data_IF_486575058456
#
_entry.id   IF_486575058456
#
_cell.length_a   1.000
_cell.length_b   1.000
_cell.length_c   1.000
_cell.angle_alpha   90.00
_cell.angle_beta   90.00
_cell.angle_gamma   90.00
#
_symmetry.space_group_name_H-M   'P 1'
#
loop_
_entity.id
_entity.type
_entity.pdbx_description
1 polymer ?
#
# COMPACT_ATOMS: atom_id res chain seq x y z
N UNK A 1 -11.68 -9.73 -7.67
CA UNK A 1 -10.93 -10.12 -8.87
C UNK A 1 -10.28 -8.89 -9.18
N UNK A 2 -8.73 -9.00 -9.35
CA UNK A 2 -8.46 -7.56 -10.02
C UNK A 2 -8.09 -7.52 -11.72
N UNK A 3 -8.74 -7.03 -11.78
CA UNK A 3 -8.31 -6.03 -13.48
C UNK A 3 -7.82 -4.85 -13.62
N UNK A 4 -7.01 -5.53 -14.42
CA UNK A 4 -5.87 -4.17 -14.95
C UNK A 4 -6.23 -3.72 -16.67
N UNK A 5 -6.70 -2.18 -15.84
CA UNK A 5 -7.62 -1.22 -17.13
C UNK A 5 -6.51 -0.65 -18.12
N UNK A 6 -5.43 -0.32 -17.76
CA UNK A 6 -4.32 0.47 -18.16
C UNK A 6 -2.62 0.63 -16.90
N UNK A 7 -1.36 0.38 -17.54
CA UNK A 7 -0.21 0.23 -17.04
C UNK A 7 0.68 0.64 -17.75
N UNK A 8 1.85 0.98 -17.49
CA UNK A 8 2.78 1.73 -18.13
C UNK A 8 3.98 2.31 -16.98
N UNK A 9 5.37 2.03 -17.29
CA UNK A 9 6.63 1.70 -16.45
C UNK A 9 7.66 3.06 -17.26
N UNK A 10 7.98 3.79 -16.72
CA UNK A 10 8.84 4.83 -16.80
C UNK A 10 10.27 4.59 -15.90
N UNK A 11 11.15 4.79 -16.56
CA UNK A 11 12.31 4.51 -16.32
C UNK A 11 13.36 5.94 -15.90
N UNK A 12 13.84 5.42 -14.69
CA UNK A 12 14.38 6.71 -14.37
C UNK A 12 16.10 6.08 -13.38
N UNK A 13 17.12 6.56 -14.55
CA UNK A 13 18.49 6.10 -14.54
C UNK A 13 19.39 7.29 -13.83
N UNK A 14 19.93 7.42 -12.71
CA UNK A 14 19.98 7.91 -11.69
C UNK A 14 21.45 8.05 -11.88
N UNK A 15 21.75 7.12 -12.44
CA UNK A 15 23.76 6.76 -12.46
C UNK A 15 24.12 7.36 -13.85
N UNK A 16 23.20 7.00 -15.16
CA UNK A 16 23.67 8.08 -16.07
C UNK A 16 23.13 9.20 -15.95
N UNK A 17 21.84 9.76 -15.44
CA UNK A 17 21.15 11.02 -15.26
C UNK A 17 20.35 10.81 -16.66
N UNK A 18 19.57 10.06 -16.54
CA UNK A 18 19.09 9.55 -17.50
C UNK A 18 17.23 9.46 -17.31
N UNK A 19 16.50 9.81 -18.15
CA UNK A 19 14.88 9.28 -17.92
C UNK A 19 14.51 9.01 -19.03
N UNK A 20 13.65 7.36 -19.21
CA UNK A 20 12.77 7.11 -20.25
C UNK A 20 11.31 7.14 -20.21
N UNK A 21 10.78 8.00 -20.63
CA UNK A 21 9.28 8.03 -20.46
C UNK A 21 8.35 7.56 -21.50
N UNK A 22 8.26 5.83 -21.55
CA UNK A 22 7.09 5.58 -22.28
C UNK A 22 6.39 5.97 -22.81
N UNK A 23 5.72 6.04 -24.33
CA UNK A 23 4.95 6.87 -24.57
C UNK A 23 3.55 6.12 -25.19
N UNK A 24 3.41 4.82 -24.71
CA UNK A 24 2.71 3.96 -24.71
C UNK A 24 2.21 2.75 -23.67
N UNK A 25 0.98 2.36 -23.18
CA UNK A 25 0.53 1.88 -22.09
C UNK A 25 1.44 0.22 -22.34
N UNK A 26 1.33 -0.30 -21.24
CA UNK A 26 2.03 -2.28 -21.45
C UNK A 26 0.86 -3.13 -22.26
N UNK A 27 1.20 -3.73 -23.03
CA UNK A 27 0.43 -4.77 -23.64
C UNK A 27 -0.20 -5.78 -22.51
N UNK A 28 -1.43 -5.46 -22.11
CA UNK A 28 -1.93 -6.32 -21.43
C UNK A 28 -2.83 -7.77 -21.98
N UNK A 29 -2.38 -7.86 -23.31
CA UNK A 29 -2.75 -8.94 -23.83
C UNK A 29 -1.80 -10.07 -23.63
N UNK A 30 -0.11 -9.68 -23.54
CA UNK A 30 0.42 -10.84 -22.90
C UNK A 30 0.00 -11.03 -21.75
N UNK A 31 0.51 -12.30 -21.67
CA UNK A 31 0.08 -13.24 -20.56
C UNK A 31 1.39 -13.22 -19.50
N UNK A 32 2.08 -13.11 -19.69
CA UNK A 32 3.46 -12.45 -18.84
C UNK A 32 3.30 -11.15 -18.21
N UNK A 33 2.99 -10.02 -19.08
CA UNK A 33 3.14 -8.85 -18.93
C UNK A 33 1.85 -8.53 -17.71
N UNK A 34 0.64 -9.40 -17.85
CA UNK A 34 -0.15 -8.82 -17.22
C UNK A 34 -0.30 -9.52 -15.96
N UNK A 35 0.29 -10.58 -15.89
CA UNK A 35 0.70 -11.29 -14.96
C UNK A 35 1.45 -10.74 -13.68
N UNK A 36 2.40 -10.25 -14.18
CA UNK A 36 3.36 -9.49 -13.19
C UNK A 36 2.63 -8.18 -13.09
N UNK A 37 2.17 -7.52 -13.68
CA UNK A 37 1.37 -6.35 -13.27
C UNK A 37 0.41 -6.55 -12.10
N UNK A 38 -0.40 -7.55 -12.21
CA UNK A 38 -1.66 -8.10 -11.30
C UNK A 38 -1.07 -8.43 -9.96
N UNK A 39 0.27 -9.36 -10.14
CA UNK A 39 0.76 -9.49 -8.97
C UNK A 39 1.00 -8.61 -8.24
N UNK A 40 1.74 -7.84 -8.62
CA UNK A 40 2.28 -5.77 -8.15
C UNK A 40 1.55 -5.69 -7.66
N UNK A 41 -0.29 -4.98 -8.26
CA UNK A 41 -1.50 -4.54 -8.00
C UNK A 41 -1.62 -5.05 -6.52
N UNK A 42 -1.85 -6.79 -6.97
CA UNK A 42 -2.77 -7.24 -5.24
C UNK A 42 -2.15 -7.42 -4.35
N UNK A 43 -0.43 -7.23 -4.61
CA UNK A 43 0.20 -7.32 -2.90
C UNK A 43 -0.38 -5.97 -2.86
N UNK A 44 -0.12 -5.16 -3.17
CA UNK A 44 0.19 -3.23 -2.53
C UNK A 44 -1.58 -2.76 -1.79
N UNK A 45 -2.49 -3.75 -2.39
CA UNK A 45 -3.82 -3.08 -2.43
C UNK A 45 -4.25 -4.10 -0.96
N UNK A 46 -3.85 -5.48 -0.94
CA UNK A 46 -4.08 -5.93 0.29
C UNK A 46 -2.64 -6.23 1.36
N UNK A 47 -1.76 -5.28 1.44
CA UNK A 47 -0.65 -4.92 2.19
C UNK A 47 -1.21 -4.36 3.87
N UNK A 48 -1.05 -5.23 4.90
CA UNK A 48 -1.33 -4.59 6.34
C UNK A 48 -0.18 -3.47 6.54
N UNK A 49 0.67 -3.30 6.00
CA UNK A 49 2.06 -2.62 6.05
C UNK A 49 1.31 -1.29 5.63
N UNK A 50 0.70 -0.92 5.08
CA UNK A 50 -0.03 0.21 4.10
C UNK A 50 -0.69 1.41 5.21
N UNK A 51 -0.36 2.89 5.43
CA UNK A 51 -0.80 3.46 5.93
C UNK A 51 -1.69 4.00 5.40
N UNK A 52 -2.91 5.16 5.88
CA UNK A 52 -3.84 5.17 5.22
C UNK A 52 -4.03 6.73 5.35
N UNK A 53 -4.82 7.35 4.62
CA UNK A 53 -4.62 8.81 4.49
C UNK A 53 -5.98 9.58 3.29
N UNK A 54 -6.09 10.63 3.74
CA UNK A 54 -7.36 11.46 2.98
C UNK A 54 -6.04 12.58 2.54
N UNK A 55 -6.11 13.00 1.39
CA UNK A 55 -5.57 14.24 0.46
C UNK A 55 -5.94 15.08 1.46
N UNK A 56 -4.65 16.62 1.68
CA UNK A 56 -5.27 17.76 1.73
C UNK A 56 -5.78 18.55 0.93
N UNK A 57 -7.03 19.46 1.24
CA UNK A 57 -7.49 20.49 0.53
C UNK A 57 -6.68 21.02 -0.66
N UNK A 58 -5.13 21.12 -0.22
CA UNK A 58 -4.37 21.58 -1.21
C UNK A 58 -3.28 20.86 -2.33
N UNK A 59 -3.97 19.59 -1.86
CA UNK A 59 -2.91 18.71 -2.75
C UNK A 59 -3.17 19.16 -4.37
N UNK A 60 -1.90 18.99 -4.67
CA UNK A 60 -1.92 19.80 -6.26
C UNK A 60 -2.17 18.34 -7.41
N UNK A 61 -1.35 17.17 -6.58
CA UNK A 61 -2.55 15.81 -7.07
C UNK A 61 -3.56 14.98 -6.92
N UNK A 62 -3.92 15.65 -6.11
CA UNK A 62 -5.92 15.28 -6.14
C UNK A 62 -6.33 16.39 -7.25
N UNK A 63 -6.09 17.25 -7.45
CA UNK A 63 -6.73 18.06 -8.88
C UNK A 63 -6.16 17.18 -10.35
N UNK A 64 -5.32 17.23 -10.19
CA UNK A 64 -4.55 16.44 -11.78
C UNK A 64 -5.26 14.68 -11.50
N UNK A 65 -5.84 13.89 -10.51
CA UNK A 65 -6.16 13.03 -10.44
C UNK A 65 -7.45 13.06 -10.63
N UNK A 66 -8.37 13.92 -10.25
CA UNK A 66 -9.61 14.00 -10.58
C UNK A 66 -10.04 14.49 -12.60
N UNK A 67 -8.88 15.49 -13.01
CA UNK A 67 -9.17 15.62 -14.34
C UNK A 67 -8.66 14.50 -14.76
N UNK A 68 -7.84 13.64 -14.74
CA UNK A 68 -7.44 12.07 -15.34
C UNK A 68 -8.78 11.37 -15.12
N UNK A 69 -9.58 10.95 -13.84
CA UNK A 69 -10.42 10.36 -13.55
C UNK A 69 -11.60 10.88 -14.24
N UNK A 70 -12.01 12.28 -14.38
CA UNK A 70 -13.29 12.91 -15.32
C UNK A 70 -12.67 12.77 -17.06
N UNK A 71 -11.56 12.47 -17.53
CA UNK A 71 -11.09 11.77 -18.89
C UNK A 71 -10.95 13.44 -19.59
N UNK A 72 -10.51 14.42 -18.52
CA UNK A 72 -9.73 15.73 -18.99
C UNK A 72 -8.54 15.74 -19.62
N UNK A 73 -7.53 14.57 -19.05
CA UNK A 73 -6.27 14.17 -19.62
C UNK A 73 -5.93 12.79 -19.51
N UNK A 74 -5.59 12.28 -20.66
CA UNK A 74 -4.92 11.26 -21.05
C UNK A 74 -4.20 10.07 -20.14
N UNK A 75 -4.83 8.94 -19.97
CA UNK A 75 -3.90 8.06 -19.03
C UNK A 75 -2.00 8.39 -19.29
N UNK A 76 -1.59 8.23 -20.58
CA UNK A 76 -0.21 8.13 -20.93
C UNK A 76 0.35 10.03 -21.03
N UNK A 77 -0.56 11.00 -21.11
CA UNK A 77 -0.07 12.55 -20.63
C UNK A 77 -0.13 12.73 -18.94
N UNK A 78 -1.01 12.04 -18.02
CA UNK A 78 -1.05 12.21 -16.43
C UNK A 78 -0.18 11.68 -15.78
N UNK A 79 0.62 10.31 -16.55
CA UNK A 79 1.48 9.37 -16.00
C UNK A 79 2.43 10.00 -16.37
N UNK A 80 2.92 10.80 -17.65
CA UNK A 80 4.00 11.44 -17.72
C UNK A 80 4.43 12.68 -16.85
N UNK A 81 3.41 13.34 -15.96
CA UNK A 81 3.51 14.32 -15.30
C UNK A 81 4.21 13.59 -13.53
N UNK A 82 3.65 12.96 -13.32
CA UNK A 82 3.88 11.92 -12.42
C UNK A 82 5.53 11.58 -12.61
N UNK A 83 5.55 11.51 -13.26
CA UNK A 83 6.82 10.82 -13.94
C UNK A 83 7.97 11.28 -13.79
N UNK A 84 7.72 12.52 -14.39
CA UNK A 84 8.28 14.27 -14.12
C UNK A 84 8.20 14.44 -12.84
N UNK A 85 7.38 14.25 -12.06
CA UNK A 85 7.74 14.96 -10.95
C UNK A 85 8.52 14.07 -9.96
N UNK A 86 8.82 12.85 -10.15
CA UNK A 86 9.30 11.71 -9.35
C UNK A 86 10.85 11.80 -9.46
N UNK A 87 10.73 11.95 -10.74
CA UNK A 87 12.32 12.14 -11.40
C UNK A 87 12.89 13.69 -10.75
N UNK A 88 12.28 14.30 -10.71
CA UNK A 88 12.71 15.86 -10.09
C UNK A 88 12.94 16.07 -8.75
N UNK A 89 12.07 15.39 -7.87
CA UNK A 89 12.28 14.92 -6.60
C UNK A 89 13.37 13.93 -6.22
N UNK A 90 13.19 12.58 -6.20
CA UNK A 90 13.71 11.41 -6.28
C UNK A 90 15.21 11.92 -6.10
N UNK A 91 15.67 12.24 -7.60
CA UNK A 91 17.17 12.64 -7.68
C UNK A 91 18.01 13.81 -6.80
N UNK A 92 17.35 14.29 -6.45
CA UNK A 92 17.34 15.56 -4.44
C UNK A 92 17.80 14.54 -3.59
N UNK A 93 17.35 13.21 -3.43
CA UNK A 93 17.68 12.20 -2.37
C UNK A 93 19.52 12.41 -2.21
N UNK A 94 19.56 11.93 -1.18
CA UNK A 94 21.19 11.46 -0.86
C UNK A 94 21.15 10.41 -1.14
N UNK A 95 20.68 9.19 -1.43
CA UNK A 95 20.83 8.32 -1.15
C UNK A 95 19.80 7.47 -2.68
N UNK A 96 20.19 7.52 -4.15
CA UNK A 96 19.66 7.56 -5.42
C UNK A 96 19.67 6.50 -5.59
N UNK A 97 18.47 5.42 -5.56
CA UNK A 97 18.08 4.21 -6.01
C UNK A 97 17.78 3.98 -7.49
N UNK A 98 17.87 3.25 -8.57
CA UNK A 98 17.51 3.43 -9.45
C UNK A 98 16.05 2.71 -9.87
N UNK A 99 15.18 2.87 -10.45
CA UNK A 99 13.81 2.48 -10.11
C UNK A 99 13.27 2.67 -11.69
N UNK A 100 12.02 1.82 -11.54
CA UNK A 100 11.11 1.86 -12.57
C UNK A 100 9.67 2.42 -11.75
N UNK A 101 9.02 3.32 -12.16
CA UNK A 101 7.97 3.82 -12.32
C UNK A 101 6.78 3.26 -12.73
N UNK A 102 6.31 2.44 -11.91
CA UNK A 102 4.66 1.70 -12.55
C UNK A 102 3.49 2.22 -11.71
N UNK A 103 2.79 3.06 -13.51
CA UNK A 103 1.43 3.56 -12.50
C UNK A 103 0.74 2.73 -13.35
N UNK A 104 -0.16 2.27 -13.18
CA UNK A 104 -1.65 1.92 -13.14
C UNK A 104 -2.82 2.26 -12.86
N UNK A 105 -3.97 2.06 -13.58
CA UNK A 105 -5.69 1.97 -13.29
C UNK A 105 -6.18 0.93 -13.26
N UNK A 106 -6.91 0.32 -12.48
CA UNK A 106 -7.31 -1.03 -12.27
C UNK A 106 -8.74 -0.84 -11.41
N UNK A 107 -9.48 -1.99 -11.57
CA UNK A 107 -10.85 -2.55 -10.88
C UNK A 107 -10.19 -3.48 -9.97
N UNK A 108 -10.85 -3.42 -8.84
CA UNK A 108 -10.61 -4.73 -7.83
C UNK A 108 -12.10 -4.73 -7.44
N UNK A 109 -12.40 -5.84 -8.02
CA UNK A 109 -14.11 -6.09 -7.30
C UNK A 109 -13.75 -7.60 -6.41
N UNK A 110 -12.66 -7.57 -5.34
CA UNK A 110 -12.47 -8.58 -4.60
C UNK A 110 -13.06 -8.08 -2.75
N UNK A 111 -13.16 -6.42 -2.95
CA UNK A 111 -13.94 -5.61 -2.17
C UNK A 111 -15.24 -5.82 -2.22
N UNK A 112 -15.81 -5.43 -3.68
CA UNK A 112 -17.25 -6.11 -3.61
C UNK A 112 -18.28 -6.95 -3.01
N UNK A 113 -17.00 -8.09 -3.11
CA UNK A 113 -17.43 -9.15 -3.05
C UNK A 113 -17.91 -9.53 -1.28
N UNK A 114 -16.99 -8.59 -0.94
CA UNK A 114 -17.25 -8.54 1.11
C UNK A 114 -18.35 -8.10 1.43
N UNK A 115 -18.75 -6.53 0.79
CA UNK A 115 -19.64 -5.79 1.38
C UNK A 115 -21.42 -6.77 0.88
N UNK A 116 -20.92 -7.41 -0.30
CA UNK A 116 -22.28 -8.18 -1.34
C UNK A 116 -22.86 -9.42 0.01
N UNK A 117 -21.37 -10.12 0.79
CA UNK A 117 -21.69 -10.85 1.96
C UNK A 117 -21.90 -10.34 3.14
N UNK A 118 -21.73 -9.41 3.42
CA UNK A 118 -22.69 -8.55 4.83
C UNK A 118 -24.05 -8.36 4.35
N UNK A 119 -24.73 -7.92 3.02
CA UNK A 119 -26.18 -7.93 2.82
C UNK A 119 -26.87 -9.01 2.43
N UNK A 120 -26.78 -10.12 2.94
CA UNK A 120 -27.14 -11.37 2.66
C UNK A 120 -28.65 -11.30 3.01
N UNK A 121 -29.79 -10.74 3.78
CA UNK A 121 -30.67 -10.14 3.85
C UNK A 121 -31.54 -9.66 2.81
N UNK A 122 -30.79 -8.89 1.47
CA UNK A 122 -31.84 -8.02 1.05
C UNK A 122 -31.62 -8.61 -0.69
N UNK A 123 -32.73 -9.42 -0.93
CA UNK A 123 -32.47 -9.66 -2.43
C UNK A 123 -32.52 -8.79 -3.53
N UNK A 124 -32.56 -7.75 -3.55
CA UNK A 124 -32.43 -6.44 -4.50
C UNK A 124 -31.08 -6.18 -4.02
N UNK A 125 -30.68 -5.57 -2.61
CA UNK A 125 -29.30 -5.41 -2.72
C UNK A 125 -28.06 -6.34 -3.74
N UNK A 126 -28.44 -7.99 -3.43
CA UNK A 126 -27.78 -9.03 -4.36
C UNK A 126 -27.76 -8.98 -5.51
N UNK A 127 -29.08 -8.56 -6.00
CA UNK A 127 -28.67 -8.29 -7.64
C UNK A 127 -27.91 -6.75 -7.79
N UNK A 128 -28.06 -5.63 -7.07
CA UNK A 128 -27.03 -4.34 -7.15
C UNK A 128 -25.36 -4.99 -6.89
N UNK A 129 -25.73 -6.00 -6.16
CA UNK A 129 -24.21 -5.60 -5.91
C UNK A 129 -23.58 -7.13 -6.64
N UNK A 130 -24.11 -7.74 -6.93
CA UNK A 130 -23.72 -8.84 -8.14
C UNK A 130 -23.49 -7.72 -9.71
N UNK A 131 -24.13 -7.06 -10.05
CA UNK A 131 -23.71 -5.71 -10.65
C UNK A 131 -22.47 -5.13 -10.00
N UNK A 132 -22.51 -4.62 -9.21
CA UNK A 132 -21.05 -3.77 -8.48
C UNK A 132 -19.97 -3.50 -9.44
N UNK A 133 -19.76 -2.50 -10.31
CA UNK A 133 -18.18 -2.16 -10.81
C UNK A 133 -17.49 -1.75 -9.86
N UNK A 134 -16.47 -3.07 -9.63
CA UNK A 134 -16.03 -3.36 -8.33
C UNK A 134 -14.74 -1.61 -8.63
N UNK A 135 -13.84 -1.81 -7.13
CA UNK A 135 -14.00 -0.37 -6.75
C UNK A 135 -12.52 0.07 -7.75
N UNK A 136 -12.48 1.41 -8.30
CA UNK A 136 -11.74 1.94 -9.22
C UNK A 136 -10.45 2.28 -8.47
N UNK A 137 -9.27 2.01 -8.80
CA UNK A 137 -7.93 2.22 -8.23
C UNK A 137 -6.79 2.71 -8.80
N UNK A 138 -5.94 3.28 -8.70
CA UNK A 138 -4.90 4.29 -9.30
C UNK A 138 -4.22 3.93 -8.38
N UNK A 139 -2.89 3.30 -8.97
CA UNK A 139 -1.74 2.68 -8.16
C UNK A 139 -0.32 3.27 -9.04
N UNK A 140 0.10 3.90 -7.99
CA UNK A 140 2.09 4.71 -8.49
C UNK A 140 2.86 4.00 -7.76
N UNK A 141 3.75 3.09 -8.13
CA UNK A 141 4.54 2.00 -7.50
C UNK A 141 5.87 2.47 -8.24
N UNK A 142 6.91 2.42 -6.89
CA UNK A 142 8.48 2.58 -7.35
C UNK A 142 9.15 1.41 -7.45
N UNK A 143 9.47 0.89 -8.19
CA UNK A 143 10.14 -0.56 -8.80
C UNK A 143 12.01 -0.27 -8.83
N UNK A 144 12.45 -0.61 -7.82
CA UNK A 144 14.19 -0.50 -6.91
C UNK A 144 14.21 -1.72 -8.16
N UNK A 145 15.40 -1.20 -9.20
CA UNK A 145 16.08 -2.26 -10.21
C UNK A 145 17.01 -2.82 -9.33
N UNK A 146 17.16 -4.36 -10.08
CA UNK A 146 17.96 -5.16 -9.37
C UNK A 146 19.40 -5.38 -10.12
N UNK A 147 20.37 -6.00 -9.76
CA UNK A 147 21.09 -6.03 -10.56
C UNK A 147 20.99 -8.10 -11.09
N UNK A 148 21.26 -8.61 -11.87
CA UNK A 148 20.97 -9.74 -12.47
C UNK A 148 22.45 -10.27 -13.00
N UNK A 149 22.30 -11.73 -12.78
CA UNK A 149 23.98 -12.19 -13.43
C UNK A 149 22.78 -13.62 -14.47
N UNK A 150 22.88 -13.23 -15.83
CA UNK A 150 22.50 -14.91 -16.98
C UNK A 150 23.58 -15.25 -17.21
N UNK A 151 23.44 -16.80 -16.74
CA UNK A 151 24.35 -17.44 -17.72
C UNK A 151 23.92 -17.85 -18.99
N UNK A 152 24.47 -17.20 -19.91
CA UNK A 152 24.31 -17.20 -21.62
C UNK A 152 25.13 -18.48 -22.01
N UNK A 153 23.91 -19.37 -22.29
CA UNK A 153 25.13 -20.80 -22.97
C UNK A 153 24.47 -21.29 -24.55
N UNK A 154 25.21 -19.86 -25.28
CA UNK A 154 24.69 -20.26 -26.78
C UNK A 154 26.10 -20.51 -27.60
N UNK A 155 25.50 -21.97 -27.92
CA UNK A 155 26.51 -23.29 -28.55
C UNK A 155 27.55 -23.64 -28.27
N UNK A 156 29.25 -23.39 -27.60
CA UNK A 156 30.27 -23.66 -26.57
C UNK A 156 30.48 -22.70 -26.02
N UNK A 157 29.88 -21.30 -25.97
CA UNK A 157 29.78 -20.43 -25.40
C UNK A 157 29.39 -21.01 -23.77
N UNK A 158 30.21 -20.33 -23.38
CA UNK A 158 30.03 -20.50 -21.53
C UNK A 158 29.81 -19.10 -20.74
N UNK A 159 29.50 -18.04 -20.55
CA UNK A 159 29.44 -16.40 -20.13
C UNK A 159 28.31 -16.16 -19.42
N UNK A 160 29.10 -15.58 -18.19
CA UNK A 160 27.81 -14.51 -17.66
C UNK A 160 28.26 -13.32 -17.98
N UNK A 161 26.56 -13.32 -18.58
CA UNK A 161 26.07 -11.52 -18.95
C UNK A 161 25.53 -11.04 -17.62
N UNK A 162 25.89 -9.77 -17.53
CA UNK A 162 25.43 -9.02 -16.19
C UNK A 162 24.46 -7.90 -16.89
N UNK A 163 23.31 -7.86 -16.66
CA UNK A 163 21.91 -7.28 -16.41
C UNK A 163 21.77 -6.05 -15.14
N UNK A 164 21.59 -4.93 -15.60
CA UNK A 164 21.79 -3.92 -14.44
C UNK A 164 20.31 -3.47 -14.33
N UNK A 165 19.21 -3.88 -14.82
CA UNK A 165 18.18 -2.96 -15.16
C UNK A 165 16.69 -4.31 -15.25
N UNK A 166 17.24 -4.91 -13.76
CA UNK A 166 15.90 -5.97 -14.46
C UNK A 166 14.63 -5.47 -13.15
N UNK A 167 13.59 -6.08 -13.62
CA UNK A 167 12.38 -5.38 -12.75
C UNK A 167 12.31 -6.74 -11.36
N UNK A 168 11.94 -5.94 -10.46
CA UNK A 168 12.35 -6.68 -8.83
C UNK A 168 11.37 -8.12 -9.42
N UNK A 169 11.54 -9.20 -8.67
CA UNK A 169 10.43 -10.88 -9.10
C UNK A 169 9.45 -10.03 -8.21
N UNK A 170 8.03 -10.26 -8.80
CA UNK A 170 6.58 -10.10 -8.33
C UNK A 170 5.98 -10.50 -6.94
N UNK A 171 6.67 -11.43 -6.57
CA UNK A 171 7.10 -11.87 -5.09
C UNK A 171 7.47 -10.78 -4.29
N UNK A 172 8.48 -9.88 -4.57
CA UNK A 172 9.05 -9.32 -3.76
C UNK A 172 8.54 -8.04 -2.99
N UNK A 173 8.74 -7.87 -1.39
CA UNK A 173 8.60 -6.51 -0.91
C UNK A 173 8.50 -5.28 -1.76
N UNK A 174 7.27 -4.28 -2.15
CA UNK A 174 7.32 -3.11 -2.24
C UNK A 174 7.24 -2.22 -0.78
N UNK A 175 8.71 -1.31 -1.17
CA UNK A 175 8.59 -0.52 -0.10
C UNK A 175 8.29 1.30 -0.52
N UNK A 176 7.58 1.37 -1.87
CA UNK A 176 7.40 2.54 -1.80
C UNK A 176 6.18 2.37 -2.87
N UNK A 177 5.39 2.81 -2.47
CA UNK A 177 4.06 2.86 -3.48
C UNK A 177 2.74 3.84 -2.81
N UNK A 178 1.49 3.91 -3.67
CA UNK A 178 0.12 4.55 -3.37
C UNK A 178 -0.56 3.82 -4.28
N UNK A 179 -1.87 3.79 -3.65
CA UNK A 179 -2.93 3.28 -4.11
C UNK A 179 -4.27 4.41 -3.70
N UNK A 180 -4.95 4.75 -4.96
CA UNK A 180 -6.18 5.62 -4.60
C UNK A 180 -7.15 5.10 -5.19
N UNK A 181 -8.27 5.43 -4.32
CA UNK A 181 -9.46 5.04 -4.99
C UNK A 181 -10.27 6.49 -5.33
N UNK A 182 -10.11 6.15 -6.93
CA UNK A 182 -10.66 7.34 -7.76
C UNK A 182 -12.32 7.92 -7.20
N UNK A 183 -12.71 6.70 -6.74
CA UNK A 183 -14.45 7.32 -6.23
C UNK A 183 -14.23 8.16 -5.34
N UNK A 184 -13.89 7.43 -3.69
CA UNK A 184 -13.75 8.10 -2.50
C UNK A 184 -12.73 8.82 -2.23
N UNK A 185 -11.48 9.07 -3.35
CA UNK A 185 -10.38 9.66 -3.00
C UNK A 185 -9.71 8.89 -1.75
N UNK A 186 -10.00 8.02 -1.33
CA UNK A 186 -8.84 7.11 0.06
C UNK A 186 -8.13 6.63 -0.27
N UNK A 187 -6.88 7.07 0.56
CA UNK A 187 -5.33 6.87 -0.06
C UNK A 187 -4.67 5.55 1.11
N UNK A 188 -4.12 4.39 0.36
CA UNK A 188 -3.81 3.40 1.12
C UNK A 188 -1.74 4.03 0.42
N UNK A 189 -0.80 4.14 1.02
CA UNK A 189 0.25 4.12 0.65
C UNK A 189 1.46 3.15 1.87
N UNK A 190 2.46 3.05 1.09
CA UNK A 190 3.54 2.63 1.93
C UNK A 190 4.83 3.68 1.57
N UNK A 191 5.66 4.23 2.20
CA UNK A 191 6.99 4.53 1.87
C UNK A 191 7.51 4.60 3.03
N UNK A 192 9.36 5.51 2.39
CA UNK A 192 10.69 5.24 3.84
C UNK A 192 11.13 6.34 3.66
N UNK A 193 11.58 6.88 4.48
CA UNK A 193 12.33 8.41 5.03
C UNK A 193 13.24 8.26 3.88
N UNK A 194 13.54 8.93 3.17
CA UNK A 194 14.45 9.45 2.49
C UNK A 194 15.19 10.83 2.69
N UNK A 195 16.39 10.83 2.80
CA UNK A 195 17.50 11.69 3.29
C UNK A 195 17.42 13.10 1.76
N UNK A 196 16.69 14.07 2.53
CA UNK A 196 17.17 15.01 1.12
C UNK A 196 17.89 16.67 1.63
N UNK A 197 19.06 16.57 1.27
CA UNK A 197 19.54 17.52 1.88
C UNK A 197 20.19 17.44 3.55
N UNK A 198 19.92 16.12 4.05
CA UNK A 198 20.34 15.93 5.42
C UNK A 198 19.35 15.46 6.31
N UNK A 199 17.81 16.18 5.46
CA UNK A 199 16.58 16.39 6.30
C UNK A 199 15.73 14.61 5.47
N UNK A 200 15.78 13.65 6.96
CA UNK A 200 14.63 12.75 6.59
C UNK A 200 13.23 13.47 6.03
N UNK A 201 13.09 12.88 5.15
CA UNK A 201 11.21 13.12 4.32
C UNK A 201 10.92 12.14 3.50
N UNK A 202 9.62 11.88 3.34
CA UNK A 202 8.59 10.58 2.67
C UNK A 202 8.29 11.80 1.42
N UNK A 203 8.72 10.84 0.87
CA UNK A 203 8.45 11.53 -0.78
C UNK A 203 7.29 11.11 -1.04
N UNK A 204 6.64 10.14 -0.40
CA UNK A 204 4.93 9.62 -1.56
C UNK A 204 4.12 10.83 -0.71
N UNK A 205 3.86 10.44 1.00
CA UNK A 205 2.65 11.08 1.77
C UNK A 205 3.21 12.58 1.75
N UNK A 206 4.11 13.19 2.09
CA UNK A 206 4.52 14.41 2.54
C UNK A 206 4.76 15.82 1.44
N UNK A 207 5.38 14.95 0.31
CA UNK A 207 6.03 15.71 -0.53
C UNK A 207 4.75 16.08 -2.28
N UNK A 208 4.16 14.63 -2.61
CA UNK A 208 4.25 13.76 -3.75
C UNK A 208 2.28 14.76 -3.15
N UNK A 209 1.76 13.45 -2.55
CA UNK A 209 0.31 13.37 -2.31
C UNK A 209 -0.06 14.47 -1.77
N UNK A 210 0.75 14.91 -0.50
CA UNK A 210 0.19 15.87 0.65
C UNK A 210 -1.02 15.68 1.17
N UNK A 211 -0.89 14.14 2.06
CA UNK A 211 -2.17 13.64 2.09
C UNK A 211 -1.68 13.72 4.25
N UNK A 212 -3.12 13.27 4.71
CA UNK A 212 -2.63 12.83 5.90
C UNK A 212 -2.18 11.50 6.05
N UNK A 213 -1.92 10.93 7.47
CA UNK A 213 -1.21 9.59 7.85
C UNK A 213 -1.72 9.39 9.05
N UNK A 214 -2.72 8.25 8.65
CA UNK A 214 -2.86 7.40 9.81
C UNK A 214 -2.11 5.74 10.18
N UNK A 215 -1.82 5.22 10.94
CA UNK A 215 -0.99 4.29 11.17
C UNK A 215 -1.66 3.56 10.56
N UNK A 216 -1.11 1.99 9.98
CA UNK A 216 -1.53 1.01 9.35
C UNK A 216 -2.13 -0.18 10.49
N UNK A 217 -2.89 -1.19 10.00
CA UNK A 217 -3.26 -2.02 10.95
C UNK A 217 -2.13 -2.64 11.74
N UNK A 218 -0.92 -2.95 10.65
CA UNK A 218 0.08 -3.51 10.93
C UNK A 218 0.95 -2.59 12.39
N UNK A 219 0.90 -1.70 12.17
CA UNK A 219 1.41 -0.73 13.11
C UNK A 219 0.61 -0.61 14.76
N UNK A 220 -0.97 -0.42 14.28
CA UNK A 220 -1.89 -0.68 15.65
C UNK A 220 -1.64 -1.69 16.25
N UNK A 221 -1.54 -2.88 15.67
CA UNK A 221 -1.84 -4.30 16.19
C UNK A 221 -0.03 -4.46 17.22
N UNK A 222 0.97 -4.01 16.48
CA UNK A 222 2.22 -3.86 17.14
C UNK A 222 2.14 -3.02 18.75
N UNK A 223 1.67 -1.67 18.50
CA UNK A 223 1.57 -0.77 19.81
C UNK A 223 0.59 -1.51 20.49
N UNK A 224 -0.67 -2.62 20.17
CA UNK A 224 -1.58 -3.14 20.96
C UNK A 224 -1.17 -4.11 21.76
N UNK A 225 0.23 -4.68 21.28
CA UNK A 225 1.11 -6.22 21.46
C UNK A 225 1.73 -5.38 22.59
N UNK A 226 2.61 -4.12 22.32
CA UNK A 226 3.51 -3.55 23.21
C UNK A 226 2.75 -2.80 24.47
N UNK A 227 1.35 -2.42 24.84
CA UNK A 227 0.91 -2.30 25.50
C UNK A 227 0.52 -3.58 26.61
N UNK A 228 0.29 -4.70 25.99
CA UNK A 228 -0.31 -5.90 26.62
C UNK A 228 0.70 -6.41 26.79
N UNK A 229 1.84 -6.47 26.57
CA UNK A 229 3.25 -6.68 27.08
C UNK A 229 3.54 -6.08 28.60
N UNK A 230 3.34 -4.60 28.65
CA UNK A 230 3.88 -3.57 29.14
C UNK A 230 3.02 -4.25 30.28
N UNK A 231 1.47 -4.15 30.12
CA UNK A 231 0.70 -4.40 31.35
C UNK A 231 0.86 -5.85 31.52
N UNK A 232 1.28 -6.72 31.00
CA UNK A 232 1.17 -8.34 31.66
C UNK A 232 2.70 -8.39 32.56
N UNK A 233 3.39 -7.20 32.01
CA UNK A 233 4.73 -7.48 33.15
C UNK A 233 4.28 -6.56 34.53
N UNK A 234 3.56 -5.29 34.46
CA UNK A 234 3.40 -4.77 35.59
C UNK A 234 2.56 -5.21 36.48
N UNK A 235 1.54 -6.00 36.32
CA UNK A 235 0.44 -6.85 36.73
C UNK A 235 0.94 -8.37 37.51
N UNK A 236 2.17 -8.88 36.86
CA UNK A 236 2.67 -10.27 37.29
C UNK A 236 2.02 -11.17 36.18
N UNK A 237 1.73 -10.99 35.66
CA UNK A 237 1.22 -11.86 34.38
C UNK A 237 2.29 -12.42 33.55
N UNK A 238 1.76 -13.60 32.72
CA UNK A 238 2.45 -14.42 31.66
C UNK A 238 2.66 -13.15 30.36
N UNK A 239 3.69 -12.07 29.74
CA UNK A 239 3.50 -11.48 28.88
C UNK A 239 3.13 -12.21 27.59
N UNK A 240 4.24 -13.71 27.79
CA UNK A 240 3.50 -13.90 26.23
C UNK A 240 2.59 -15.03 25.65
N UNK A 241 1.84 -15.50 27.04
CA UNK A 241 0.47 -15.64 27.06
C UNK A 241 -0.55 -14.85 26.76
N UNK A 242 -0.42 -13.80 27.15
CA UNK A 242 -1.62 -12.03 26.97
C UNK A 242 -1.38 -11.86 26.00
N UNK A 243 0.39 -11.29 25.16
CA UNK A 243 0.99 -11.37 23.79
C UNK A 243 -0.13 -12.06 23.04
N UNK A 244 0.03 -13.74 22.96
CA UNK A 244 -0.82 -14.52 22.16
C UNK A 244 -2.30 -14.36 22.56
N UNK A 245 -2.89 -14.50 23.52
CA UNK A 245 -4.34 -14.00 23.29
C UNK A 245 -4.48 -12.35 22.38
N UNK A 246 -3.77 -11.60 22.73
CA UNK A 246 -4.03 -10.05 22.14
C UNK A 246 -3.81 -10.56 20.56
N UNK A 247 -2.66 -10.73 20.01
CA UNK A 247 -2.25 -11.55 18.42
C UNK A 247 -3.89 -12.67 18.16
N UNK A 248 -4.30 -13.41 19.03
CA UNK A 248 -5.71 -14.32 18.87
C UNK A 248 -7.08 -12.99 17.91
N UNK A 249 -6.77 -12.55 19.27
CA UNK A 249 -8.55 -11.31 19.34
C UNK A 249 -8.16 -10.51 18.13
N UNK A 250 -7.39 -10.11 17.81
CA UNK A 250 -6.78 -9.14 16.60
C UNK A 250 -7.43 -10.04 15.51
N UNK A 251 -6.48 -11.37 15.24
CA UNK A 251 -6.82 -11.94 14.17
C UNK A 251 -8.65 -12.24 13.75
N UNK A 252 -9.04 -13.18 14.97
CA UNK A 252 -10.60 -13.40 14.79
C UNK A 252 -11.32 -11.72 14.40
N UNK A 253 -10.96 -10.65 15.30
CA UNK A 253 -12.00 -9.05 14.95
C UNK A 253 -11.61 -9.15 13.23
N UNK A 254 -10.35 -9.35 12.49
CA UNK A 254 -10.09 -9.17 11.66
C UNK A 254 -10.57 -10.09 10.33
N UNK A 255 -10.97 -11.55 10.95
CA UNK A 255 -11.66 -12.39 9.89
C UNK A 255 -13.31 -12.14 10.35
N UNK A 256 -14.44 -11.97 11.24
CA UNK A 256 -15.50 -11.27 10.91
C UNK A 256 -16.45 -9.91 10.78
N UNK A 257 -15.08 -8.48 11.21
CA UNK A 257 -14.68 -7.40 10.91
C UNK A 257 -14.24 -7.12 9.67
N UNK A 258 -14.12 -6.05 8.98
CA UNK A 258 -13.51 -5.61 7.76
C UNK A 258 -12.35 -4.52 8.31
N UNK A 259 -12.83 -4.50 9.85
CA UNK A 259 -12.27 -3.34 10.93
C UNK A 259 -11.48 -3.92 12.45
N UNK A 260 -10.87 -3.28 12.82
CA UNK A 260 -10.26 -3.92 14.34
C UNK A 260 -10.21 -2.62 15.08
N UNK A 261 -10.89 -2.26 16.04
CA UNK A 261 -10.59 -1.87 16.97
C UNK A 261 -10.04 -1.94 18.15
N UNK A 262 -8.80 -1.13 18.39
CA UNK A 262 -7.97 -1.50 19.64
C UNK A 262 -8.10 -1.41 21.31
N UNK A 263 -9.20 -0.74 21.12
CA UNK A 263 -10.02 -0.52 22.60
C UNK A 263 -10.82 -1.83 22.73
N UNK A 264 -11.52 -2.53 22.27
CA UNK A 264 -12.46 -3.74 22.27
C UNK A 264 -11.51 -4.82 21.79
N UNK A 265 -10.31 -4.89 21.36
CA UNK A 265 -9.32 -5.95 21.81
C UNK A 265 -8.65 -6.06 22.98
N UNK A 266 -8.77 -4.87 23.50
CA UNK A 266 -8.53 -4.64 25.08
C UNK A 266 -9.59 -5.04 25.86
N UNK A 267 -10.27 -4.41 25.85
CA UNK A 267 -11.83 -5.15 26.59
C UNK A 267 -11.84 -6.96 26.99
N UNK A 268 -11.32 -7.36 24.75
CA UNK A 268 -11.72 -8.63 25.37
C UNK A 268 -10.48 -9.69 26.43
N UNK A 269 -9.11 -8.76 25.91
CA UNK A 269 -8.39 -9.36 26.44
C UNK A 269 -7.84 -9.81 28.08
N UNK A 270 -8.61 -8.61 28.84
CA UNK A 270 -8.87 -8.43 30.20
C UNK A 270 -10.14 -7.84 30.89
N UNK A 271 -10.89 -9.12 29.96
CA UNK A 271 -12.65 -8.55 30.64
C UNK A 271 -13.19 -9.32 31.94
N UNK A 272 -11.71 -10.11 32.56
CA UNK A 272 -12.12 -10.64 33.57
C UNK A 272 -11.31 -9.64 35.01
N UNK A 273 -10.66 -8.26 34.45
CA UNK A 273 -9.78 -7.37 35.42
C UNK A 273 -10.36 -6.23 34.91
N UNK A 274 -10.89 -5.74 35.56
CA UNK A 274 -11.08 -4.37 35.29
C UNK A 274 -10.26 -3.20 35.43
N UNK A 275 -9.36 -3.51 36.06
CA UNK A 275 -8.47 -2.15 36.97
C UNK A 275 -7.23 -2.35 35.53
N UNK A 276 -7.06 -3.92 34.59
CA UNK A 276 -6.10 -3.58 33.95
C UNK A 276 -6.70 -2.85 32.76
N UNK A 277 -7.98 -3.16 32.52
CA UNK A 277 -8.58 -2.85 31.30
C UNK A 277 -8.59 -1.05 31.26
N UNK A 278 -8.70 -0.43 32.36
CA UNK A 278 -8.89 0.69 32.48
C UNK A 278 -7.58 1.78 32.37
N UNK A 279 -6.70 0.66 32.16
CA UNK A 279 -4.97 1.12 32.47
C UNK A 279 -4.94 1.30 30.52
N UNK A 280 -5.04 0.32 30.09
CA UNK A 280 -5.28 -0.85 28.67
C UNK A 280 -5.89 0.96 28.16
N UNK A 281 -6.74 1.52 28.25
CA UNK A 281 -7.52 2.15 27.43
C UNK A 281 -7.11 3.43 27.88
N UNK A 282 -6.54 3.57 29.05
CA UNK A 282 -5.73 4.94 28.96
C UNK A 282 -4.32 5.32 28.09
N UNK A 283 -3.79 3.66 27.93
CA UNK A 283 -2.44 3.97 27.73
C UNK A 283 -3.01 3.99 25.87
N UNK A 284 -3.77 3.44 25.25
CA UNK A 284 -4.42 3.27 23.90
C UNK A 284 -4.49 4.72 23.49
N UNK A 285 -5.25 5.63 24.66
CA UNK A 285 -5.64 6.79 24.61
C UNK A 285 -4.29 7.98 23.91
N UNK A 286 -3.39 7.26 25.39
CA UNK A 286 -2.60 8.73 24.91
C UNK A 286 -1.06 8.18 23.99
N UNK A 287 -1.50 7.20 23.22
CA UNK A 287 -0.68 6.71 22.20
C UNK A 287 -1.35 7.57 20.82
N UNK A 288 -2.76 8.05 21.45
CA UNK A 288 -3.52 8.66 20.12
C UNK A 288 -3.52 7.06 18.87
N UNK A 289 -3.95 6.30 19.24
CA UNK A 289 -4.28 4.89 18.49
C UNK A 289 -5.29 5.33 17.71
N UNK A 290 -5.77 5.08 16.56
CA UNK A 290 -7.36 4.91 15.81
C UNK A 290 -8.23 4.46 16.38
N UNK A 291 -9.37 4.99 16.29
CA UNK A 291 -10.44 4.26 16.92
C UNK A 291 -10.83 2.92 16.15
N UNK A 292 -10.76 2.96 15.07
CA UNK A 292 -11.14 1.37 13.62
C UNK A 292 -9.62 1.97 12.97
N UNK A 293 -9.23 0.39 12.46
CA UNK A 293 -8.17 0.39 11.72
C UNK A 293 -8.66 -0.65 10.72
N UNK A 294 -8.69 -0.55 9.10
CA UNK A 294 -9.03 -1.07 8.29
C UNK A 294 -8.38 -2.45 7.79
N UNK A 295 -8.62 -3.84 7.83
CA UNK A 295 -7.99 -4.61 7.75
C UNK A 295 -7.71 -5.33 6.23
#
# INVERSE_FOLDING_TARGET
MLRVTKAILHVFDFETGTKYFSQSTLDLEDRQTKSYVQRRLRKITANPESRHGEFAPTSNFAGGLQEYAHGDVEFVEFSHQIAQWFWEELRRADDVEQCDLLVADYIDTDAGQALASAAADDEDAQAEAFEGEGRRLFAIVLLPRKQAFIHDVNGSANEILRQDATLPSPTQKVDSYAVIDLDTGAIDFHDHDRSVAGEGKFIIPELFLECTSEASSHEVIGEVTVIVQDLAEEYGLEPAVEVSRAKAAVAEAAEVEEVVDPIKVGKRIFEERPEIQEKYEAQVASRELPEEVPV
#
